data_IF_061652573780
#
_entry.id   IF_061652573780
#
_cell.length_a   1.000
_cell.length_b   1.000
_cell.length_c   1.000
_cell.angle_alpha   90.00
_cell.angle_beta   90.00
_cell.angle_gamma   90.00
#
_symmetry.space_group_name_H-M   'P 1'
#
loop_
_entity.id
_entity.type
_entity.pdbx_description
1 polymer ?
#
# COMPACT_ATOMS: atom_id res chain seq x y z
N UNK A 1 -10.65 16.56 15.79
CA UNK A 1 -11.14 15.01 15.91
C UNK A 1 -9.93 14.31 17.09
N UNK A 2 -10.50 13.02 17.77
CA UNK A 2 -9.33 11.96 18.47
C UNK A 2 -9.91 10.89 17.67
N UNK A 3 -8.96 10.62 16.84
CA UNK A 3 -9.15 9.18 15.87
C UNK A 3 -7.74 8.01 16.04
N UNK A 4 -9.21 7.37 16.53
CA UNK A 4 -8.07 5.84 16.90
C UNK A 4 -8.31 4.72 15.65
N UNK A 5 -7.00 5.09 15.00
CA UNK A 5 -6.00 4.21 13.64
C UNK A 5 -5.58 2.81 14.09
N UNK A 6 -6.41 1.82 13.58
CA UNK A 6 -5.96 0.10 13.35
C UNK A 6 -5.54 -0.31 11.83
N UNK A 7 -4.35 -1.28 12.23
CA UNK A 7 -3.24 -1.10 10.92
C UNK A 7 -2.66 -2.30 11.59
N UNK A 8 -2.19 -3.46 10.31
CA UNK A 8 -1.15 -3.83 10.60
C UNK A 8 0.22 -3.09 10.48
N UNK A 9 1.12 -3.12 11.72
CA UNK A 9 2.62 -2.33 11.86
C UNK A 9 3.31 -3.00 10.91
N UNK A 10 3.60 -2.86 9.78
CA UNK A 10 4.22 -3.96 9.01
C UNK A 10 4.54 -2.75 7.93
N UNK A 11 5.98 -2.98 7.80
CA UNK A 11 6.55 -2.49 6.29
C UNK A 11 5.80 -2.78 4.70
N UNK A 12 4.34 -3.56 4.69
CA UNK A 12 3.52 -3.16 3.64
C UNK A 12 3.01 -2.45 3.60
N UNK A 13 2.39 -2.14 2.06
CA UNK A 13 2.07 -0.75 1.77
C UNK A 13 0.65 -0.22 2.55
N UNK A 14 -0.02 -0.95 3.39
CA UNK A 14 -1.31 -1.06 3.53
C UNK A 14 -0.85 -0.52 5.24
N UNK A 15 0.16 -1.03 5.65
CA UNK A 15 0.52 -0.53 7.16
C UNK A 15 1.40 1.08 6.99
N UNK A 16 1.90 1.35 5.77
CA UNK A 16 2.96 2.66 5.57
C UNK A 16 1.75 3.38 5.24
N UNK A 17 0.46 3.42 4.67
CA UNK A 17 -0.73 4.26 4.34
C UNK A 17 -1.22 4.61 5.41
N UNK A 18 -1.64 3.76 6.67
CA UNK A 18 -1.89 3.84 7.52
C UNK A 18 -1.38 4.90 8.51
N UNK A 19 -0.12 4.51 8.60
CA UNK A 19 0.69 5.19 9.09
C UNK A 19 0.86 7.06 8.77
N UNK A 20 1.27 7.03 7.73
CA UNK A 20 1.50 8.11 6.79
C UNK A 20 0.32 9.06 7.06
N UNK A 21 -1.30 8.48 7.07
CA UNK A 21 -1.98 8.97 7.20
C UNK A 21 -2.35 9.45 8.48
N UNK A 22 -2.08 8.85 9.66
CA UNK A 22 -1.90 8.99 11.31
C UNK A 22 -1.34 10.21 11.05
N UNK A 23 0.25 10.06 10.60
CA UNK A 23 1.05 11.28 10.95
C UNK A 23 0.53 12.82 10.68
N UNK A 24 0.19 12.31 8.97
CA UNK A 24 -0.39 14.13 8.27
C UNK A 24 -1.62 14.10 9.12
N UNK A 25 -2.66 13.72 9.70
CA UNK A 25 -4.00 14.19 10.82
C UNK A 25 -3.32 14.63 11.94
N UNK A 26 -2.29 14.25 12.54
CA UNK A 26 -1.89 14.42 13.79
C UNK A 26 -1.04 16.04 13.44
N UNK A 27 -0.16 15.76 12.38
CA UNK A 27 0.39 17.58 11.63
C UNK A 27 -0.83 18.65 11.59
N UNK A 28 -2.19 18.01 11.11
CA UNK A 28 -3.38 19.03 11.11
C UNK A 28 -3.90 19.38 12.01
N UNK A 29 -3.22 18.69 13.45
CA UNK A 29 -3.77 19.09 15.09
C UNK A 29 -5.12 18.06 15.76
N UNK A 30 -5.03 16.90 14.71
CA UNK A 30 -6.06 16.07 15.07
C UNK A 30 -5.25 15.28 16.30
N UNK A 31 -5.71 14.69 17.40
CA UNK A 31 -5.19 13.59 17.97
C UNK A 31 -5.23 12.05 17.66
N UNK A 32 -4.29 11.49 17.08
CA UNK A 32 -4.43 10.18 16.56
C UNK A 32 -3.81 9.08 17.45
N UNK A 33 -4.52 7.80 17.66
CA UNK A 33 -3.90 7.13 18.99
C UNK A 33 -4.01 5.60 18.03
N UNK A 34 -2.75 5.47 17.53
CA UNK A 34 -2.28 3.62 16.86
C UNK A 34 -2.99 2.77 17.75
N UNK A 35 -3.58 1.58 17.59
CA UNK A 35 -3.30 0.54 18.51
C UNK A 35 -3.34 -0.82 17.42
N UNK A 36 -2.09 -0.85 17.87
CA UNK A 36 -1.65 -2.09 16.96
C UNK A 36 -0.78 -2.97 17.98
N UNK A 37 -0.82 -4.15 17.86
CA UNK A 37 0.39 -5.73 17.93
C UNK A 37 1.66 -5.25 18.59
N UNK A 38 2.21 -4.28 17.13
CA UNK A 38 3.89 -3.67 17.54
C UNK A 38 3.28 -1.98 16.73
N UNK A 39 4.96 -1.21 17.79
CA UNK A 39 4.54 0.00 16.81
C UNK A 39 4.39 -0.06 15.73
N UNK A 40 3.88 0.56 15.04
CA UNK A 40 3.90 1.04 12.94
C UNK A 40 5.36 0.91 12.79
N UNK A 41 5.46 0.79 11.51
CA UNK A 41 6.77 1.46 10.52
C UNK A 41 6.62 2.70 10.28
N UNK A 42 7.62 3.08 10.46
CA UNK A 42 7.95 4.73 10.28
C UNK A 42 6.74 5.89 11.47
N UNK A 43 6.54 4.98 12.49
CA UNK A 43 5.98 5.80 13.16
C UNK A 43 7.12 6.52 14.44
N UNK A 44 6.93 8.12 14.36
CA UNK A 44 7.57 8.35 14.89
C UNK A 44 6.97 9.05 16.02
N UNK A 45 7.09 8.62 17.65
CA UNK A 45 6.31 8.70 18.56
C UNK A 45 6.31 10.71 19.53
N UNK A 46 7.53 11.37 18.75
CA UNK A 46 8.54 12.43 19.17
C UNK A 46 6.95 13.90 18.67
N UNK A 47 5.73 13.21 18.30
CA UNK A 47 4.75 14.09 17.88
C UNK A 47 3.95 14.16 19.07
N UNK A 48 3.69 15.60 19.39
CA UNK A 48 2.76 15.59 20.51
C UNK A 48 1.04 15.22 20.35
N UNK A 49 0.73 15.10 19.22
CA UNK A 49 -0.73 14.61 18.76
C UNK A 49 -0.52 12.82 17.92
N UNK A 50 0.71 11.84 18.53
CA UNK A 50 0.62 11.01 17.98
C UNK A 50 0.82 10.10 19.27
N UNK A 51 -0.20 8.78 19.39
CA UNK A 51 -0.34 7.82 20.76
C UNK A 51 -0.19 6.50 20.25
N UNK A 52 0.65 5.53 21.06
CA UNK A 52 0.61 4.15 20.62
C UNK A 52 0.34 3.40 21.94
N UNK A 53 -0.87 2.85 21.23
CA UNK A 53 -1.31 1.61 22.54
C UNK A 53 -1.19 0.04 22.21
N UNK A 54 -0.38 -0.15 22.80
CA UNK A 54 -0.12 -1.89 22.53
C UNK A 54 -1.24 -2.85 23.04
N UNK A 55 -1.32 -3.26 21.64
CA UNK A 55 -2.23 -4.68 22.32
C UNK A 55 -1.64 -5.80 22.28
N UNK A 56 -1.35 -6.11 23.71
CA UNK A 56 -1.04 -7.46 23.64
C UNK A 56 -1.83 -8.71 23.86
N UNK A 57 -1.05 -9.63 23.49
CA UNK A 57 -1.99 -11.31 23.33
C UNK A 57 -1.44 -11.95 24.63
N UNK A 58 -1.82 -12.31 25.54
CA UNK A 58 -1.52 -13.20 26.46
C UNK A 58 -1.28 -15.06 25.95
N UNK A 59 -0.01 -15.42 26.23
CA UNK A 59 -0.17 -16.85 25.54
C UNK A 59 -0.70 -17.17 27.28
N UNK A 60 -1.65 -17.71 26.44
CA UNK A 60 -2.67 -18.73 27.59
C UNK A 60 -2.87 -20.39 26.83
N UNK A 61 -2.23 -21.70 28.49
CA UNK A 61 -2.08 -22.66 27.61
C UNK A 61 -2.93 -23.35 26.51
N UNK A 62 -4.51 -23.18 27.22
CA UNK A 62 -5.51 -23.80 26.55
C UNK A 62 -5.51 -23.31 25.05
N UNK A 63 -4.96 -22.11 24.61
CA UNK A 63 -5.16 -21.45 23.36
C UNK A 63 -4.17 -21.73 22.34
N UNK A 64 -4.45 -23.38 21.61
CA UNK A 64 -3.77 -23.11 20.28
C UNK A 64 -3.39 -22.24 19.24
N UNK A 65 -3.78 -21.34 19.16
CA UNK A 65 -3.88 -19.91 18.52
C UNK A 65 -4.31 -18.29 19.74
N UNK A 66 -3.30 -17.51 19.53
CA UNK A 66 -3.33 -16.61 20.39
C UNK A 66 -4.47 -15.26 19.76
N UNK A 67 -5.79 -15.30 20.41
CA UNK A 67 -6.80 -14.48 20.24
C UNK A 67 -6.58 -13.10 19.95
N UNK A 68 -6.00 -12.72 18.95
CA UNK A 68 -5.65 -11.27 18.64
C UNK A 68 -6.80 -10.52 18.35
N UNK A 69 -7.60 -10.97 17.45
CA UNK A 69 -8.90 -10.02 17.23
C UNK A 69 -9.23 -9.70 18.85
N UNK A 70 -9.92 -10.69 19.83
CA UNK A 70 -10.43 -10.51 20.68
C UNK A 70 -9.69 -9.08 21.94
N UNK A 71 -8.69 -9.62 22.02
CA UNK A 71 -7.49 -8.88 22.52
C UNK A 71 -7.39 -7.19 21.77
N UNK A 72 -7.66 -7.17 21.05
CA UNK A 72 -7.66 -5.93 20.22
C UNK A 72 -9.33 -5.57 20.37
N UNK A 73 -10.17 -5.98 20.20
CA UNK A 73 -11.41 -5.55 20.86
C UNK A 73 -11.10 -4.82 22.41
N UNK A 74 -11.05 -5.61 23.12
CA UNK A 74 -10.85 -5.87 24.65
C UNK A 74 -9.80 -3.93 24.71
N UNK A 75 -8.72 -4.18 23.72
CA UNK A 75 -8.32 -2.93 23.74
C UNK A 75 -8.76 -1.65 23.81
N UNK A 76 -9.71 -2.04 21.89
CA UNK A 76 -10.14 -0.86 21.65
C UNK A 76 -11.41 -0.46 22.52
N UNK A 77 -11.92 -1.12 23.41
CA UNK A 77 -12.82 -0.59 24.37
C UNK A 77 -12.21 0.28 25.57
N UNK A 78 -10.87 0.00 26.04
CA UNK A 78 -10.22 0.54 26.95
C UNK A 78 -9.78 1.97 26.39
N UNK A 79 -9.11 1.92 25.15
CA UNK A 79 -8.23 3.09 24.47
C UNK A 79 -9.88 4.19 24.21
N UNK A 80 -10.76 3.86 23.92
CA UNK A 80 -11.96 4.98 23.23
C UNK A 80 -13.19 5.17 24.59
N UNK A 81 -12.56 4.48 25.91
CA UNK A 81 -13.19 4.71 26.85
C UNK A 81 -12.31 6.18 27.61
N UNK A 82 -11.05 5.70 27.95
CA UNK A 82 -10.15 6.82 28.47
C UNK A 82 -9.64 8.10 27.67
N UNK A 83 -9.75 7.59 26.44
CA UNK A 83 -9.09 8.47 25.62
C UNK A 83 -10.54 10.07 24.89
N UNK A 84 -11.44 8.77 24.98
CA UNK A 84 -12.62 9.62 24.81
C UNK A 84 -12.26 9.98 23.32
N UNK A 85 -12.22 9.04 22.59
CA UNK A 85 -12.04 9.13 21.02
C UNK A 85 -13.36 9.28 20.01
N UNK A 86 -13.63 10.13 19.42
CA UNK A 86 -14.56 10.35 18.38
C UNK A 86 -14.57 9.53 17.03
N UNK A 87 -13.70 8.83 16.81
CA UNK A 87 -13.99 7.79 15.28
C UNK A 87 -12.85 6.89 15.68
N UNK A 88 -13.61 5.47 15.40
CA UNK A 88 -12.30 4.35 14.58
C UNK A 88 -11.96 4.64 13.16
N UNK A 89 -11.25 4.40 12.36
CA UNK A 89 -10.75 4.32 11.44
C UNK A 89 -9.86 3.13 11.34
N UNK A 90 -10.18 1.87 11.08
CA UNK A 90 -9.63 0.71 10.55
C UNK A 90 -9.52 0.08 9.30
N UNK A 91 -8.27 -0.53 9.30
CA UNK A 91 -7.62 -0.86 7.58
C UNK A 91 -7.95 -2.45 7.90
N UNK A 92 -8.47 -2.72 6.89
CA UNK A 92 -8.99 -4.27 6.83
C UNK A 92 -10.27 -4.53 6.98
N UNK A 93 -11.40 -5.16 6.23
CA UNK A 93 -12.65 -6.04 6.98
C UNK A 93 -12.37 -6.75 7.99
N UNK A 94 -11.03 -8.04 7.98
CA UNK A 94 -11.08 -8.66 8.79
C UNK A 94 -9.40 -8.50 9.13
N UNK A 95 -8.63 -8.63 10.38
CA UNK A 95 -9.61 -8.86 11.63
C UNK A 95 -10.12 -7.40 12.00
N UNK A 96 -9.79 -6.38 11.63
CA UNK A 96 -9.79 -4.73 12.29
C UNK A 96 -11.17 -4.57 12.37
N UNK A 97 -11.91 -4.91 11.28
CA UNK A 97 -13.27 -4.15 11.05
C UNK A 97 -14.05 -5.16 11.95
N UNK A 98 -13.95 -6.26 12.13
CA UNK A 98 -14.63 -7.58 13.12
C UNK A 98 -14.13 -6.93 14.68
N UNK A 99 -13.26 -6.80 14.77
CA UNK A 99 -12.61 -6.53 16.53
C UNK A 99 -13.37 -4.83 17.02
N UNK A 100 -13.36 -4.30 15.87
CA UNK A 100 -14.04 -2.83 16.03
C UNK A 100 -15.58 -2.77 16.33
N UNK A 101 -16.15 -3.47 15.55
CA UNK A 101 -17.73 -4.07 15.59
C UNK A 101 -18.01 -4.73 16.80
N UNK A 102 -17.15 -5.35 17.62
CA UNK A 102 -17.09 -6.34 18.79
C UNK A 102 -16.75 -5.42 20.09
N UNK A 103 -16.02 -3.92 19.66
CA UNK A 103 -15.47 -3.11 20.66
C UNK A 103 -16.71 -2.06 20.54
N UNK A 104 -18.16 -1.86 19.60
CA UNK A 104 -18.58 -1.09 19.42
C UNK A 104 -19.78 -1.60 20.05
N UNK A 105 -19.92 -2.84 19.97
CA UNK A 105 -21.21 -3.95 20.90
C UNK A 105 -20.88 -3.56 22.42
N UNK A 106 -19.74 -3.98 22.68
CA UNK A 106 -18.92 -3.58 24.14
C UNK A 106 -19.38 -2.22 24.59
N UNK A 107 -18.72 -1.41 24.24
CA UNK A 107 -18.89 0.47 24.47
C UNK A 107 -20.73 0.42 24.01
N UNK A 108 -21.06 -0.08 23.54
CA UNK A 108 -22.89 1.15 23.76
C UNK A 108 -23.19 -0.05 25.21
N UNK A 109 -22.86 -1.32 25.91
CA UNK A 109 -23.63 -1.49 27.32
C UNK A 109 -23.12 -0.40 27.76
N UNK A 110 -21.84 0.44 27.82
CA UNK A 110 -21.96 1.64 28.44
C UNK A 110 -22.31 3.15 28.48
N UNK A 111 -23.21 3.16 27.07
CA UNK A 111 -23.61 4.31 26.31
C UNK A 111 -23.04 4.96 26.34
N UNK A 112 -22.13 4.68 25.45
CA UNK A 112 -20.79 4.91 24.52
C UNK A 112 -21.08 4.31 22.84
N UNK A 113 -21.35 5.08 22.00
CA UNK A 113 -21.62 4.94 20.63
C UNK A 113 -20.33 5.83 19.73
N UNK A 114 -19.57 4.86 19.31
CA UNK A 114 -18.07 4.88 18.37
C UNK A 114 -18.55 4.58 16.92
N UNK A 115 -18.34 5.52 16.09
CA UNK A 115 -18.55 5.23 14.84
C UNK A 115 -17.22 4.54 13.80
N UNK A 116 -17.24 3.63 13.30
CA UNK A 116 -16.17 2.80 12.76
C UNK A 116 -16.48 2.94 10.66
N UNK A 117 -14.82 3.63 10.83
CA UNK A 117 -14.64 3.84 9.19
C UNK A 117 -13.79 2.60 8.85
N UNK A 118 -14.08 1.92 8.11
CA UNK A 118 -13.23 0.60 7.29
C UNK A 118 -12.91 1.17 5.53
N UNK A 119 -11.30 1.03 5.70
CA UNK A 119 -10.66 1.41 4.24
C UNK A 119 -9.99 -0.20 4.06
N UNK A 120 -10.53 -0.72 2.84
CA UNK A 120 -10.15 -1.65 2.14
C UNK A 120 -9.23 -1.35 1.56
N UNK A 121 -7.79 -2.59 1.31
CA UNK A 121 -6.72 -2.82 0.85
C UNK A 121 -6.64 -3.71 -0.27
N UNK A 122 -7.66 -4.56 -0.46
CA UNK A 122 -7.55 -5.47 -1.34
C UNK A 122 -7.10 -7.07 -0.92
N UNK A 123 -6.01 -7.44 -0.06
CA UNK A 123 -5.83 -8.14 0.65
C UNK A 123 -6.84 -9.12 1.45
N UNK A 124 -7.74 -8.12 1.83
CA UNK A 124 -9.19 -8.96 2.30
C UNK A 124 -10.28 -9.29 1.65
N UNK A 125 -9.73 -9.38 0.44
CA UNK A 125 -10.75 -8.85 -1.00
C UNK A 125 -10.53 -9.90 -1.83
N UNK A 126 -9.68 -9.72 -2.44
CA UNK A 126 -9.47 -10.62 -3.55
C UNK A 126 -8.18 -11.92 -3.19
N UNK A 127 -7.77 -11.89 -1.67
CA UNK A 127 -7.42 -13.09 -1.48
C UNK A 127 -7.67 -13.88 -0.34
N UNK A 128 -7.96 -13.56 1.04
CA UNK A 128 -8.43 -13.89 2.38
C UNK A 128 -10.03 -14.02 1.59
N UNK A 129 -10.25 -12.97 1.68
CA UNK A 129 -12.32 -12.75 1.03
C UNK A 129 -13.05 -13.51 0.48
N UNK A 130 -11.93 -14.20 -0.69
CA UNK A 130 -12.55 -15.08 -1.86
C UNK A 130 -12.82 -16.45 -0.84
N UNK A 131 -12.02 -16.74 -0.27
CA UNK A 131 -12.23 -17.83 0.68
C UNK A 131 -13.55 -17.93 0.92
N UNK A 132 -13.76 -19.49 1.02
CA UNK A 132 -15.52 -19.30 1.56
C UNK A 132 -15.81 -19.81 3.15
N UNK A 133 -15.04 -19.61 3.48
CA UNK A 133 -15.11 -19.60 5.21
C UNK A 133 -14.97 -18.51 5.77
N UNK A 134 -14.02 -17.02 5.16
CA UNK A 134 -14.01 -15.74 5.74
C UNK A 134 -14.95 -15.30 4.90
N UNK A 135 -15.57 -15.56 4.23
CA UNK A 135 -16.90 -14.59 3.40
C UNK A 135 -18.22 -14.03 3.72
N UNK A 136 -18.28 -14.98 5.16
CA UNK A 136 -19.35 -14.37 5.99
C UNK A 136 -18.91 -13.04 6.48
N UNK A 137 -17.96 -13.44 7.27
CA UNK A 137 -17.43 -12.46 8.45
C UNK A 137 -17.19 -11.23 7.70
N UNK A 138 -16.03 -11.41 6.41
CA UNK A 138 -16.42 -10.10 5.95
C UNK A 138 -16.93 -9.52 5.44
N UNK A 139 -18.31 -9.73 4.38
CA UNK A 139 -19.96 -9.20 4.05
C UNK A 139 -19.87 -8.53 5.53
N UNK A 140 -20.07 -9.22 6.79
CA UNK A 140 -20.96 -9.18 7.63
C UNK A 140 -19.93 -7.51 8.42
N UNK A 141 -18.47 -8.05 8.04
CA UNK A 141 -18.03 -6.31 8.81
C UNK A 141 -17.96 -5.48 7.82
N UNK A 142 -17.95 -4.97 6.68
CA UNK A 142 -18.02 -4.12 5.69
C UNK A 142 -19.53 -3.80 6.17
N UNK A 143 -20.53 -4.53 5.93
CA UNK A 143 -22.15 -3.98 6.06
C UNK A 143 -22.44 -3.61 7.75
N UNK A 144 -21.56 -3.55 8.35
CA UNK A 144 -21.99 -2.79 9.86
C UNK A 144 -20.48 -2.02 10.30
N UNK A 145 -20.26 -1.66 9.24
CA UNK A 145 -19.06 -0.08 9.08
C UNK A 145 -19.97 1.07 9.06
N UNK A 146 -19.72 1.85 10.17
CA UNK A 146 -20.55 3.76 9.94
C UNK A 146 -20.15 4.44 8.53
N UNK A 147 -18.58 3.64 7.99
CA UNK A 147 -18.28 4.01 6.18
C UNK A 147 -17.00 3.36 6.30
N UNK A 148 -17.53 3.17 4.93
CA UNK A 148 -16.54 2.31 4.31
C UNK A 148 -15.37 2.96 2.97
N UNK A 149 -14.51 2.73 2.98
CA UNK A 149 -13.41 3.12 1.48
C UNK A 149 -12.69 2.39 1.09
N UNK A 150 -12.23 2.28 0.02
CA UNK A 150 -11.75 1.25 -0.92
C UNK A 150 -10.44 2.33 -1.39
N UNK A 151 -9.43 1.85 -1.69
CA UNK A 151 -8.13 2.56 -2.05
C UNK A 151 -8.26 2.61 -3.66
N UNK A 152 -9.10 1.91 -4.79
CA UNK A 152 -9.24 2.56 -5.90
C UNK A 152 -10.82 1.77 -6.76
N UNK A 153 -11.76 2.10 -7.30
CA UNK A 153 -12.68 1.89 -8.19
C UNK A 153 -12.36 0.39 -8.59
N UNK A 154 -11.63 0.03 -8.90
CA UNK A 154 -11.45 -1.32 -9.68
C UNK A 154 -11.44 -2.30 -7.57
N UNK A 155 -11.49 -2.02 -6.65
CA UNK A 155 -11.11 -2.80 -5.76
C UNK A 155 -12.91 -2.63 -4.91
N UNK A 156 -13.51 -1.42 -5.20
CA UNK A 156 -14.92 -1.29 -5.12
C UNK A 156 -15.64 -1.88 -6.14
N UNK A 157 -15.30 -2.24 -7.35
CA UNK A 157 -16.47 -2.99 -7.97
C UNK A 157 -16.04 -4.55 -7.60
N UNK A 158 -14.44 -4.58 -7.27
CA UNK A 158 -14.33 -6.33 -7.21
C UNK A 158 -15.15 -6.51 -5.62
N UNK A 159 -15.20 -5.57 -4.82
CA UNK A 159 -15.82 -6.08 -3.29
C UNK A 159 -17.62 -5.96 -3.49
N UNK A 160 -18.15 -5.34 -4.37
CA UNK A 160 -19.10 -5.39 -4.94
C UNK A 160 -19.75 -6.77 -5.48
N UNK A 161 -18.79 -7.50 -6.50
CA UNK A 161 -18.86 -8.65 -7.33
C UNK A 161 -18.33 -9.53 -6.90
N UNK A 162 -18.09 -9.92 -5.25
CA UNK A 162 -17.79 -10.67 -4.49
C UNK A 162 -18.74 -11.15 -3.37
N UNK A 163 -18.91 -9.97 -2.62
CA UNK A 163 -19.29 -10.05 -1.63
C UNK A 163 -21.15 -8.85 -1.65
N UNK A 164 -22.12 -9.44 -0.89
CA UNK A 164 -23.33 -8.72 -0.94
C UNK A 164 -23.19 -7.75 0.19
N UNK A 165 -22.90 -6.55 -0.46
CA UNK A 165 -22.61 -5.31 0.09
C UNK A 165 -23.95 -4.29 0.52
N UNK A 166 -24.45 -4.00 1.06
CA UNK A 166 -25.93 -3.41 1.45
C UNK A 166 -24.41 -1.31 1.57
N UNK A 167 -23.88 -1.29 2.03
CA UNK A 167 -23.18 -0.31 2.29
C UNK A 167 -22.54 0.53 0.99
N UNK A 168 -22.73 1.74 1.07
CA UNK A 168 -21.40 2.94 0.30
C UNK A 168 -20.46 2.23 0.22
N UNK A 169 -19.62 2.29 -0.63
CA UNK A 169 -18.19 2.41 -0.52
C UNK A 169 -17.52 3.51 -1.62
N UNK A 170 -16.88 4.18 -0.45
CA UNK A 170 -16.63 5.34 -1.36
C UNK A 170 -14.84 5.00 -1.47
N UNK A 171 -14.21 5.71 -3.10
CA UNK A 171 -13.39 5.80 -3.40
C UNK A 171 -12.37 6.77 -2.77
N UNK A 172 -11.30 6.20 -2.20
CA UNK A 172 -10.28 7.78 -1.86
C UNK A 172 -8.76 6.71 -1.83
N UNK A 173 -8.15 6.81 -3.06
CA UNK A 173 -6.82 6.57 -3.33
C UNK A 173 -5.96 6.42 -2.66
N UNK A 174 -5.10 5.84 -2.53
CA UNK A 174 -3.82 5.64 -1.95
C UNK A 174 -3.02 6.97 -1.97
N UNK A 175 -1.90 7.52 -1.23
CA UNK A 175 -1.26 8.95 -1.40
C UNK A 175 0.23 8.60 -1.38
N UNK A 176 0.93 9.95 -1.81
CA UNK A 176 2.42 10.11 -1.93
C UNK A 176 2.64 11.03 -1.25
N UNK A 177 3.40 11.25 -0.09
CA UNK A 177 4.08 12.42 0.46
C UNK A 177 5.40 12.78 -0.51
N UNK A 178 5.43 13.67 -1.36
CA UNK A 178 5.98 14.18 -2.58
C UNK A 178 7.27 14.88 -1.74
N UNK A 179 6.95 15.40 -0.30
CA UNK A 179 8.01 16.14 0.61
C UNK A 179 9.31 14.80 0.50
N UNK A 180 8.83 13.79 0.92
CA UNK A 180 10.05 12.08 1.27
C UNK A 180 10.24 11.77 -0.68
N UNK A 181 9.46 11.73 -1.50
CA UNK A 181 9.58 11.22 -2.50
C UNK A 181 9.69 12.15 -3.40
N UNK A 182 10.77 12.24 -3.47
CA UNK A 182 11.05 14.06 -4.43
C UNK A 182 12.35 13.48 -4.99
N UNK A 183 12.64 13.93 -6.37
CA UNK A 183 14.24 13.56 -7.31
C UNK A 183 15.36 14.01 -6.29
N UNK A 184 16.00 13.33 -5.69
CA UNK A 184 16.94 13.75 -5.05
C UNK A 184 18.62 13.34 -6.00
N UNK A 185 19.24 14.39 -6.18
CA UNK A 185 20.67 13.89 -6.94
C UNK A 185 21.52 13.30 -6.12
N UNK A 186 22.01 12.14 -6.66
CA UNK A 186 22.78 10.88 -5.67
C UNK A 186 23.69 10.32 -6.87
N UNK A 187 24.08 11.36 -7.58
CA UNK A 187 25.61 10.86 -8.48
C UNK A 187 26.55 9.82 -8.26
N UNK A 188 26.91 10.22 -7.34
CA UNK A 188 27.96 9.13 -6.77
C UNK A 188 27.20 8.11 -6.82
N UNK A 189 25.79 7.66 -6.02
CA UNK A 189 24.97 6.55 -6.21
C UNK A 189 24.88 6.25 -7.30
N UNK A 190 24.36 6.53 -8.39
CA UNK A 190 24.05 6.18 -9.49
C UNK A 190 25.33 5.70 -10.50
N UNK A 191 26.79 6.43 -9.79
CA UNK A 191 27.77 6.14 -10.89
C UNK A 191 28.46 4.87 -9.66
N UNK A 192 28.69 4.35 -8.65
CA UNK A 192 28.33 3.38 -8.49
C UNK A 192 27.56 1.81 -8.69
N UNK A 193 26.24 2.28 -9.21
CA UNK A 193 25.67 1.50 -9.35
C UNK A 193 25.96 1.22 -10.74
N UNK A 194 26.16 1.87 -11.79
CA UNK A 194 26.39 2.19 -13.34
C UNK A 194 27.04 2.83 -13.85
N UNK A 195 28.31 2.21 -13.57
CA UNK A 195 29.63 3.58 -13.89
C UNK A 195 29.77 3.54 -14.87
N UNK A 196 29.66 2.39 -16.25
CA UNK A 196 29.29 3.17 -17.44
C UNK A 196 28.80 3.97 -18.10
N UNK A 197 27.36 4.72 -17.07
CA UNK A 197 26.60 5.32 -17.65
C UNK A 197 24.98 4.17 -18.11
N UNK A 198 24.87 2.79 -17.45
CA UNK A 198 24.23 1.80 -17.86
C UNK A 198 22.64 2.53 -17.33
N UNK A 199 21.60 2.57 -17.79
CA UNK A 199 20.16 2.36 -17.28
C UNK A 199 20.13 1.76 -16.02
N UNK A 200 19.69 2.06 -15.28
CA UNK A 200 18.59 1.53 -13.84
C UNK A 200 17.46 1.43 -13.86
N UNK A 201 16.99 0.02 -14.09
CA UNK A 201 16.27 -0.68 -13.49
C UNK A 201 15.48 -0.65 -12.45
N UNK A 202 14.70 -0.77 -12.02
CA UNK A 202 13.95 -1.32 -10.00
C UNK A 202 12.70 -2.22 -10.15
N UNK A 203 13.03 -2.98 -9.41
CA UNK A 203 11.91 -3.85 -9.00
C UNK A 203 11.82 -3.66 -7.16
N UNK A 204 10.58 -3.26 -7.15
CA UNK A 204 10.12 -3.16 -5.50
C UNK A 204 9.24 -4.21 -4.92
N UNK A 205 9.19 -5.26 -4.15
CA UNK A 205 7.96 -6.13 -3.74
C UNK A 205 8.69 -7.02 -2.51
N UNK A 206 7.55 -8.07 -1.35
CA UNK A 206 7.60 -8.71 -1.30
C UNK A 206 8.35 -9.85 -1.35
N UNK A 207 8.56 -10.04 -2.97
CA UNK A 207 8.81 -11.25 -3.13
C UNK A 207 7.93 -11.91 -3.26
N UNK A 208 6.58 -11.99 -3.12
CA UNK A 208 5.34 -13.40 -3.51
C UNK A 208 5.12 -13.40 -4.68
N UNK A 209 4.37 -14.45 -5.11
CA UNK A 209 4.38 -15.20 -6.01
C UNK A 209 3.57 -14.70 -6.75
N UNK A 210 2.17 -13.89 -6.00
CA UNK A 210 1.59 -12.38 -7.10
C UNK A 210 2.58 -11.37 -7.05
N UNK A 211 3.71 -11.25 -6.97
CA UNK A 211 4.40 -10.00 -7.93
C UNK A 211 5.29 -10.64 -8.85
N UNK A 212 4.92 -11.37 -9.08
CA UNK A 212 5.85 -12.60 -10.34
C UNK A 212 7.43 -11.88 -10.81
N UNK A 213 7.97 -11.98 -9.56
CA UNK A 213 9.38 -11.69 -9.87
C UNK A 213 10.24 -11.93 -10.43
N UNK A 214 9.91 -13.23 -11.02
CA UNK A 214 10.66 -13.98 -12.21
C UNK A 214 10.55 -13.76 -13.42
N UNK A 215 9.04 -12.46 -13.52
CA UNK A 215 9.17 -12.06 -15.21
C UNK A 215 9.90 -10.44 -15.08
N UNK A 216 10.10 -9.85 -13.90
CA UNK A 216 10.53 -9.05 -13.84
C UNK A 216 12.58 -9.19 -14.36
N UNK A 217 12.81 -10.64 -13.85
CA UNK A 217 13.65 -10.90 -14.81
C UNK A 217 14.17 -11.38 -15.65
N UNK A 218 13.29 -11.68 -16.35
CA UNK A 218 13.28 -12.15 -17.82
C UNK A 218 13.15 -11.05 -18.63
N UNK A 219 12.24 -9.88 -18.14
CA UNK A 219 11.93 -8.64 -18.78
C UNK A 219 13.04 -8.54 -18.73
N UNK A 220 14.41 -8.34 -17.92
CA UNK A 220 15.39 -7.49 -17.63
C UNK A 220 16.56 -8.03 -18.48
N UNK A 221 16.21 -9.59 -18.81
CA UNK A 221 17.26 -10.49 -19.87
C UNK A 221 17.08 -10.11 -21.03
N UNK A 222 15.97 -9.38 -21.40
CA UNK A 222 15.50 -9.26 -22.78
C UNK A 222 16.61 -7.53 -22.90
N UNK A 223 15.80 -7.05 -22.16
CA UNK A 223 16.51 -5.48 -22.39
C UNK A 223 17.66 -5.15 -22.21
N UNK A 224 18.63 -5.85 -21.43
CA UNK A 224 19.73 -5.84 -21.03
C UNK A 224 20.68 -6.12 -22.36
N UNK A 225 20.20 -7.08 -22.96
CA UNK A 225 20.73 -7.43 -24.49
C UNK A 225 20.66 -6.73 -25.63
N UNK A 226 20.05 -5.55 -25.36
CA UNK A 226 19.89 -4.34 -26.56
C UNK A 226 20.32 -2.94 -25.40
N UNK A 227 20.35 -2.64 -24.43
CA UNK A 227 20.49 -1.31 -23.64
C UNK A 227 21.41 -2.00 -22.77
N UNK A 228 23.09 -1.51 -23.09
CA UNK A 228 23.48 -1.52 -21.53
C UNK A 228 22.32 -1.06 -19.88
N UNK A 229 22.59 -2.03 -19.01
CA UNK A 229 21.21 -2.03 -17.94
C UNK A 229 21.93 -2.44 -16.75
N UNK A 230 21.43 -2.18 -15.86
CA UNK A 230 21.50 -2.80 -14.35
C UNK A 230 20.53 -3.10 -13.72
N UNK A 231 19.96 -3.97 -13.35
CA UNK A 231 18.85 -4.04 -12.75
C UNK A 231 18.87 -4.12 -10.70
N UNK A 232 17.79 -3.42 -10.20
CA UNK A 232 17.49 -3.43 -8.60
C UNK A 232 16.62 -4.03 -8.18
N UNK A 233 16.68 -5.46 -7.46
CA UNK A 233 15.89 -5.98 -6.97
C UNK A 233 15.80 -5.66 -5.54
N UNK A 234 14.64 -4.97 -5.01
CA UNK A 234 14.27 -4.89 -3.61
C UNK A 234 13.22 -5.14 -3.25
N UNK A 235 13.92 -5.50 -1.79
CA UNK A 235 12.26 -6.17 -0.88
C UNK A 235 13.19 -7.59 -0.75
N UNK A 236 11.94 -8.91 0.18
CA UNK A 236 12.37 -9.99 0.14
C UNK A 236 11.04 -10.61 0.29
N UNK A 237 11.78 -12.33 -0.07
CA UNK A 237 10.24 -13.44 0.43
C UNK A 237 10.31 -14.46 -0.34
N UNK A 238 9.83 -14.86 -0.43
CA UNK A 238 9.81 -16.58 -0.42
C UNK A 238 10.22 -16.93 -2.22
N UNK A 239 9.77 -15.75 -3.13
CA UNK A 239 10.85 -16.02 -4.53
C UNK A 239 11.68 -15.89 -4.71
N UNK A 240 12.69 -15.16 -3.47
CA UNK A 240 14.39 -14.71 -4.00
C UNK A 240 14.95 -15.85 -4.51
N UNK A 241 14.92 -16.88 -4.06
CA UNK A 241 16.22 -17.73 -4.31
C UNK A 241 15.64 -18.22 -5.46
N UNK A 242 14.55 -18.06 -6.43
CA UNK A 242 14.21 -18.63 -7.81
C UNK A 242 14.97 -17.53 -8.47
N UNK A 243 14.55 -16.24 -7.82
CA UNK A 243 15.06 -15.36 -9.02
C UNK A 243 16.73 -15.22 -9.01
N UNK A 244 17.15 -15.67 -7.87
CA UNK A 244 18.97 -15.38 -7.92
C UNK A 244 19.19 -16.54 -8.73
N UNK A 245 18.58 -17.68 -8.79
CA UNK A 245 18.56 -19.10 -10.01
C UNK A 245 18.49 -18.78 -11.34
N UNK A 246 17.09 -18.19 -12.14
CA UNK A 246 16.76 -17.49 -12.82
C UNK A 246 17.68 -16.45 -13.33
N UNK A 247 18.56 -15.74 -12.87
CA UNK A 247 19.66 -14.78 -12.89
C UNK A 247 21.14 -15.92 -13.22
N UNK A 248 21.51 -16.51 -13.01
CA UNK A 248 22.53 -17.75 -13.62
C UNK A 248 21.66 -18.24 -14.74
N UNK A 249 20.83 -18.64 -14.75
CA UNK A 249 20.38 -19.31 -16.11
C UNK A 249 20.38 -18.20 -17.29
N UNK A 250 19.70 -17.21 -17.19
CA UNK A 250 19.63 -16.46 -18.27
C UNK A 250 21.08 -15.76 -18.11
N UNK A 251 22.11 -15.78 -17.57
CA UNK A 251 23.46 -15.18 -17.62
C UNK A 251 23.31 -13.80 -17.44
N UNK A 252 22.56 -13.06 -16.41
CA UNK A 252 22.70 -11.76 -15.91
C UNK A 252 23.44 -11.59 -14.81
N UNK A 253 23.63 -12.36 -13.88
CA UNK A 253 23.62 -12.13 -12.47
C UNK A 253 24.82 -10.78 -12.73
N UNK A 254 25.49 -10.54 -13.08
CA UNK A 254 26.61 -9.18 -12.88
C UNK A 254 26.03 -8.17 -13.02
N UNK A 255 24.67 -8.22 -13.75
CA UNK A 255 23.52 -7.28 -13.94
C UNK A 255 22.43 -6.82 -12.92
N UNK A 256 22.48 -7.70 -12.01
CA UNK A 256 21.63 -7.69 -11.28
C UNK A 256 21.41 -7.63 -9.54
N UNK A 257 21.28 -6.62 -8.94
CA UNK A 257 21.67 -6.80 -7.91
C UNK A 257 19.85 -6.93 -6.36
N UNK A 258 20.19 -7.85 -5.71
CA UNK A 258 19.56 -7.84 -4.58
C UNK A 258 19.54 -7.15 -3.54
N UNK A 259 19.18 -6.09 -3.59
CA UNK A 259 19.21 -5.06 -1.88
C UNK A 259 18.48 -5.46 -0.68
N UNK A 260 17.73 -6.91 -1.25
CA UNK A 260 16.91 -6.93 0.48
C UNK A 260 15.91 -6.14 0.73
N UNK A 261 14.88 -5.69 2.11
CA UNK A 261 14.34 -4.99 2.29
C UNK A 261 15.28 -3.76 2.56
N UNK A 262 14.37 -2.23 2.01
CA UNK A 262 15.60 -1.12 2.30
C UNK A 262 14.31 0.18 3.02
N UNK A 263 14.68 1.12 3.92
CA UNK A 263 14.08 1.89 4.89
C UNK A 263 13.79 2.98 3.66
N UNK A 264 14.88 3.53 2.78
CA UNK A 264 14.97 4.66 2.47
C UNK A 264 14.84 4.74 0.51
N UNK A 265 13.99 4.30 0.17
CA UNK A 265 13.63 3.38 -1.09
C UNK A 265 13.33 4.68 -1.93
N UNK A 266 13.25 5.60 -1.41
CA UNK A 266 12.95 7.43 -2.22
C UNK A 266 14.61 7.38 -2.86
N UNK A 267 15.93 7.26 -1.64
CA UNK A 267 16.82 7.15 -2.66
C UNK A 267 17.30 6.57 -3.87
N UNK A 268 16.75 5.13 -4.20
CA UNK A 268 16.94 3.67 -4.57
C UNK A 268 16.47 4.71 -6.12
N UNK A 269 15.31 4.94 -5.86
CA UNK A 269 13.83 5.39 -6.58
C UNK A 269 14.69 6.44 -7.30
N UNK A 270 15.39 7.52 -7.05
CA UNK A 270 15.86 9.14 -7.33
C UNK A 270 16.62 8.24 -8.72
N UNK A 271 17.42 7.66 -8.25
CA UNK A 271 18.54 7.12 -9.17
C UNK A 271 18.03 5.59 -10.40
N UNK A 272 17.05 5.99 -10.61
CA UNK A 272 16.54 4.85 -11.29
C UNK A 272 15.77 5.62 -12.71
N UNK A 273 15.70 4.61 -13.91
CA UNK A 273 15.37 5.35 -15.28
C UNK A 273 13.91 4.45 -15.56
N UNK A 274 13.97 3.36 -15.07
CA UNK A 274 12.38 2.79 -15.39
C UNK A 274 11.75 1.59 -14.15
N UNK A 275 10.46 1.59 -13.80
CA UNK A 275 10.19 0.60 -12.96
C UNK A 275 9.40 -0.52 -13.34
N UNK A 276 9.62 -1.91 -13.39
CA UNK A 276 9.09 -3.24 -13.52
C UNK A 276 8.04 -3.39 -12.99
N UNK A 277 6.87 -3.60 -12.98
CA UNK A 277 6.16 -3.87 -12.13
C UNK A 277 4.78 -5.25 -12.58
N UNK A 278 5.32 -6.26 -12.94
CA UNK A 278 4.35 -7.40 -13.76
C UNK A 278 3.63 -8.55 -13.02
N UNK A 279 2.88 -7.42 -11.94
CA UNK A 279 2.55 -8.02 -10.84
C UNK A 279 0.92 -8.60 -11.63
N UNK A 280 0.67 -10.15 -10.78
CA UNK A 280 -0.67 -10.48 -11.67
C UNK A 280 -1.89 -10.38 -10.65
N UNK A 281 -1.85 -9.33 -9.42
CA UNK A 281 -2.81 -8.53 -8.62
C UNK A 281 -2.59 -7.60 -8.03
N UNK A 282 -2.93 -6.04 -7.84
CA UNK A 282 -2.47 -5.15 -7.27
C UNK A 282 -3.53 -4.33 -6.92
N UNK A 283 -4.27 -3.83 -5.92
CA UNK A 283 -5.15 -2.84 -5.70
C UNK A 283 -5.22 -1.42 -5.71
N UNK A 284 -3.97 -0.93 -6.05
CA UNK A 284 -3.84 0.26 -6.09
C UNK A 284 -1.93 0.53 -7.09
N UNK A 285 -1.25 -0.27 -6.65
CA UNK A 285 -0.04 0.22 -6.64
C UNK A 285 1.12 1.09 -5.77
N UNK A 286 1.27 1.08 -4.79
CA UNK A 286 1.79 1.75 -4.44
C UNK A 286 3.35 2.26 -4.47
N UNK A 287 4.05 0.77 -4.60
CA UNK A 287 5.07 0.94 -5.41
C UNK A 287 5.45 1.87 -6.71
N UNK A 288 5.00 1.64 -7.73
CA UNK A 288 4.46 2.48 -8.70
C UNK A 288 4.37 4.11 -8.70
N UNK A 289 3.22 4.37 -7.57
CA UNK A 289 3.09 5.48 -7.07
C UNK A 289 4.58 6.26 -6.55
N UNK A 290 4.98 5.69 -5.52
CA UNK A 290 6.38 5.76 -5.16
C UNK A 290 7.61 6.02 -6.60
N UNK A 291 7.58 5.10 -7.74
CA UNK A 291 8.88 5.32 -8.34
C UNK A 291 7.53 6.62 -9.41
N UNK A 292 7.17 6.88 -9.80
CA UNK A 292 6.64 8.13 -10.26
C UNK A 292 6.82 9.47 -9.89
N UNK A 293 7.13 9.56 -8.71
CA UNK A 293 6.89 10.63 -7.58
C UNK A 293 8.30 11.01 -7.68
N UNK A 294 8.87 9.73 -7.80
CA UNK A 294 10.71 9.86 -7.95
C UNK A 294 11.19 10.04 -9.42
N UNK A 295 9.90 10.51 -10.42
CA UNK A 295 10.17 10.94 -12.11
C UNK A 295 10.77 9.53 -12.75
N UNK A 296 10.10 8.00 -12.09
CA UNK A 296 9.86 6.66 -12.93
C UNK A 296 9.10 6.22 -13.69
N UNK A 297 9.59 6.35 -14.98
CA UNK A 297 8.24 5.44 -15.35
C UNK A 297 7.91 4.23 -15.33
N UNK A 298 7.01 3.72 -15.34
CA UNK A 298 6.27 2.62 -15.04
C UNK A 298 5.95 1.74 -15.96
N UNK A 299 6.41 0.09 -16.27
CA UNK A 299 5.58 -0.73 -16.84
C UNK A 299 5.23 -1.34 -15.93
N UNK A 300 4.15 -1.94 -16.75
CA UNK A 300 3.15 -2.65 -15.47
C UNK A 300 1.81 -3.56 -15.79
N UNK A 301 1.49 -4.56 -15.18
CA UNK A 301 0.35 -5.16 -15.99
C UNK A 301 -0.53 -4.11 -15.61
N UNK A 302 -1.83 -4.59 -16.95
CA UNK A 302 -2.86 -3.58 -16.69
C UNK A 302 -4.09 -4.33 -15.42
N UNK A 303 -3.55 -4.89 -14.39
CA UNK A 303 -4.41 -5.80 -13.21
C UNK A 303 -4.55 -5.11 -12.28
N UNK A 304 -6.11 -5.06 -11.71
CA UNK A 304 -6.33 -4.67 -10.57
C UNK A 304 -6.52 -2.98 -10.75
N UNK A 305 -5.96 -2.47 -9.91
CA UNK A 305 -6.14 -0.51 -9.61
C UNK A 305 -4.59 0.24 -10.36
N UNK A 306 -3.73 -0.97 -11.09
CA UNK A 306 -2.67 -0.07 -11.77
C UNK A 306 -2.90 0.72 -13.27
N UNK A 307 -4.43 0.39 -13.84
CA UNK A 307 -4.91 0.80 -14.78
C UNK A 307 -5.00 2.71 -14.21
N UNK A 308 -5.46 2.34 -12.88
CA UNK A 308 -5.96 4.14 -12.46
C UNK A 308 -5.24 4.91 -12.58
N UNK A 309 -3.74 4.32 -11.74
CA UNK A 309 -2.28 4.78 -12.24
C UNK A 309 -1.42 5.42 -12.86
N UNK A 310 -1.29 3.89 -13.73
CA UNK A 310 0.00 3.87 -14.97
C UNK A 310 -1.13 4.07 -16.18
N UNK A 311 -0.64 5.54 -16.77
CA UNK A 311 -1.73 5.52 -17.90
C UNK A 311 -0.44 4.73 -18.84
N UNK A 312 -1.53 4.17 -19.98
CA UNK A 312 -1.08 3.82 -20.74
C UNK A 312 -0.25 4.73 -22.14
N UNK A 313 1.01 4.65 -22.70
CA UNK A 313 1.65 5.67 -23.37
C UNK A 313 1.89 7.04 -22.87
N UNK A 314 1.65 7.07 -21.46
CA UNK A 314 1.56 8.52 -21.04
C UNK A 314 2.73 8.38 -19.90
N UNK A 315 2.29 7.93 -18.90
CA UNK A 315 3.22 7.53 -17.92
C UNK A 315 4.39 6.35 -17.83
N UNK A 316 4.19 5.61 -18.81
CA UNK A 316 4.63 4.18 -18.77
C UNK A 316 4.50 3.24 -20.28
N UNK A 317 3.57 2.43 -19.74
CA UNK A 317 2.81 0.91 -20.26
C UNK A 317 1.73 0.03 -19.68
N UNK A 318 1.01 -0.72 -19.87
CA UNK A 318 0.47 -1.28 -19.41
C UNK A 318 0.47 -2.69 -20.39
N UNK A 319 0.36 -3.67 -20.37
CA UNK A 319 0.27 -5.32 -20.75
C UNK A 319 0.03 -6.45 -20.39
N UNK A 320 -0.69 -7.17 -20.56
CA UNK A 320 -0.78 -8.71 -20.39
C UNK A 320 -0.60 -9.14 -19.01
N UNK A 321 -0.91 -9.37 -18.13
CA UNK A 321 -0.49 -10.70 -17.39
C UNK A 321 0.54 -11.14 -17.60
N UNK A 322 1.73 -11.58 -17.49
CA UNK A 322 3.01 -12.62 -18.04
C UNK A 322 3.19 -12.51 -19.34
N UNK A 323 2.65 -11.24 -20.21
CA UNK A 323 3.30 -10.87 -21.81
C UNK A 323 4.60 -10.19 -21.41
N UNK A 324 5.75 -11.09 -21.22
CA UNK A 324 7.29 -10.60 -21.15
C UNK A 324 7.94 -10.21 -21.71
N UNK A 325 7.46 -10.18 -23.17
CA UNK A 325 8.48 -9.62 -24.57
C UNK A 325 7.44 -8.11 -24.81
N UNK A 326 5.71 -7.97 -24.54
CA UNK A 326 5.22 -6.85 -24.77
C UNK A 326 6.34 -5.93 -23.62
N UNK A 327 5.99 -6.14 -22.62
CA UNK A 327 6.94 -5.34 -21.40
C UNK A 327 8.51 -5.16 -22.08
N UNK A 328 8.68 -6.11 -22.12
CA UNK A 328 10.53 -5.53 -22.36
C UNK A 328 10.31 -4.90 -23.90
N UNK A 329 9.68 -4.76 -25.09
CA UNK A 329 9.38 -4.13 -25.99
C UNK A 329 9.48 -2.41 -25.38
N UNK A 330 8.19 -2.45 -24.89
CA UNK A 330 8.21 -1.29 -23.77
C UNK A 330 9.54 -0.59 -23.26
N UNK A 331 9.90 -0.99 -22.47
CA UNK A 331 10.95 -0.68 -21.92
C UNK A 331 12.13 -0.26 -22.50
N UNK A 332 12.59 -1.37 -24.26
CA UNK A 332 13.55 -0.79 -24.78
C UNK A 332 12.90 0.50 -25.26
N UNK A 333 12.04 0.83 -25.76
CA UNK A 333 10.76 1.41 -26.82
C UNK A 333 11.69 2.68 -25.67
N UNK A 334 11.38 2.95 -24.47
CA UNK A 334 11.45 4.05 -23.42
C UNK A 334 12.72 4.38 -23.58
N UNK A 335 13.64 3.33 -23.18
CA UNK A 335 14.53 3.98 -22.76
C UNK A 335 15.67 4.13 -23.78
N UNK A 336 15.46 3.60 -25.64
CA UNK A 336 16.77 4.02 -26.23
C UNK A 336 16.78 5.14 -26.84
N UNK A 337 16.18 6.39 -26.40
CA UNK A 337 15.32 7.45 -26.59
C UNK A 337 15.29 8.65 -25.35
N UNK A 338 16.31 9.47 -24.88
CA UNK A 338 16.85 10.46 -24.07
C UNK A 338 15.79 11.13 -23.75
N UNK A 339 15.31 11.66 -25.25
CA UNK A 339 14.44 12.83 -24.88
C UNK A 339 12.57 12.08 -24.48
N UNK A 340 12.31 11.32 -25.35
CA UNK A 340 11.08 9.73 -25.00
C UNK A 340 11.44 9.78 -22.99
N UNK A 341 12.52 9.05 -22.93
CA UNK A 341 12.93 8.69 -20.96
C UNK A 341 12.45 9.96 -20.84
N UNK A 342 12.93 11.67 -21.12
CA UNK A 342 12.69 12.42 -20.43
C UNK A 342 10.86 12.81 -20.37
N UNK A 343 10.34 13.22 -21.25
CA UNK A 343 8.78 13.01 -21.41
C UNK A 343 7.93 12.01 -20.67
N UNK A 344 8.37 11.10 -20.53
CA UNK A 344 7.84 10.17 -19.68
C UNK A 344 7.97 10.27 -18.23
N UNK A 345 8.87 10.55 -17.82
CA UNK A 345 9.78 11.28 -16.55
C UNK A 345 8.43 12.29 -16.21
N UNK A 346 8.65 13.41 -16.77
CA UNK A 346 7.85 14.22 -16.25
C UNK A 346 6.43 13.94 -16.17
N UNK A 347 5.52 12.74 -17.45
CA UNK A 347 4.38 12.63 -17.03
C UNK A 347 4.13 11.82 -15.61
N UNK A 348 5.46 11.26 -15.51
CA UNK A 348 5.58 10.49 -14.57
C UNK A 348 5.29 11.00 -13.27
N UNK A 349 5.89 12.11 -12.88
CA UNK A 349 5.93 13.08 -11.86
C UNK A 349 4.36 13.64 -11.80
N UNK A 350 4.14 14.40 -12.72
CA UNK A 350 3.22 15.13 -13.27
C UNK A 350 1.45 13.89 -12.82
N UNK A 351 1.49 12.78 -12.97
CA UNK A 351 0.55 11.80 -12.26
C UNK A 351 0.76 11.68 -10.95
N UNK A 352 1.89 11.22 -10.41
CA UNK A 352 2.05 11.65 -8.79
C UNK A 352 1.45 11.99 -8.09
N UNK A 353 1.23 13.24 -8.32
CA UNK A 353 0.71 14.89 -8.13
C UNK A 353 -0.43 14.89 -7.65
N UNK A 354 -1.34 14.04 -8.56
CA UNK A 354 -2.41 13.88 -8.53
C UNK A 354 -3.05 12.87 -7.30
N UNK A 355 -2.02 12.42 -6.30
CA UNK A 355 -2.11 11.63 -5.49
C UNK A 355 -0.87 11.77 -4.24
N UNK A 356 -0.83 13.78 -4.68
CA UNK A 356 -0.10 14.14 -2.92
C UNK A 356 -0.79 14.24 -1.70
N UNK A 357 -0.20 13.39 -1.14
CA UNK A 357 -1.42 13.07 0.61
C UNK A 357 -2.01 14.63 0.59
N UNK A 358 -1.55 15.94 0.40
CA UNK A 358 -2.36 17.28 0.18
C UNK A 358 -3.37 17.65 -0.12
N UNK A 359 -3.36 16.54 -1.28
CA UNK A 359 -5.05 16.77 -1.57
C UNK A 359 -5.90 15.24 -1.35
N UNK A 360 -5.51 14.33 -0.34
CA UNK A 360 -5.96 12.91 -0.25
C UNK A 360 -6.55 13.16 0.71
N UNK A 361 -5.48 14.04 2.01
CA UNK A 361 -6.22 14.52 3.24
C UNK A 361 -7.37 14.94 3.52
N UNK A 362 -7.42 16.18 3.42
CA UNK A 362 -9.00 16.42 3.27
C UNK A 362 -9.98 15.63 2.70
N UNK A 363 -10.31 14.39 1.66
CA UNK A 363 -10.98 14.04 1.69
C UNK A 363 -11.76 12.97 2.75
N UNK A 364 -10.25 12.80 3.55
CA UNK A 364 -10.40 11.27 4.87
C UNK A 364 -11.10 12.62 5.72
N UNK A 365 -10.78 13.55 6.45
CA UNK A 365 -10.97 14.59 7.14
C UNK A 365 -12.74 14.93 6.88
N UNK A 366 -12.82 15.57 5.68
CA UNK A 366 -14.47 15.62 5.21
C UNK A 366 -15.57 14.18 5.39
N UNK A 367 -14.68 12.92 4.71
CA UNK A 367 -15.50 11.34 5.23
C UNK A 367 -15.83 11.15 6.83
N UNK A 368 -14.94 11.49 7.26
CA UNK A 368 -14.73 11.62 9.23
C UNK A 368 -16.10 12.45 9.38
N UNK A 369 -15.74 13.39 9.25
CA UNK A 369 -16.90 14.37 9.75
C UNK A 369 -18.35 14.07 9.21
N UNK A 370 -18.55 13.66 8.10
CA UNK A 370 -19.78 12.90 7.13
C UNK A 370 -20.40 11.74 8.03
N UNK A 371 -19.50 10.88 8.67
CA UNK A 371 -19.59 9.91 8.88
C UNK A 371 -20.46 9.77 10.86
N UNK A 372 -19.52 10.88 11.17
CA UNK A 372 -19.66 11.23 12.53
C UNK A 372 -21.05 12.14 12.48
N UNK A 373 -21.41 12.96 11.71
CA UNK A 373 -22.76 13.54 12.11
C UNK A 373 -23.58 12.51 11.50
N UNK A 374 -23.56 11.54 10.55
CA UNK A 374 -24.53 10.49 10.38
C UNK A 374 -25.44 10.02 11.42
N UNK A 375 -23.97 9.72 12.51
CA UNK A 375 -24.26 8.49 13.97
C UNK A 375 -24.45 9.15 15.05
N UNK A 376 -24.53 10.77 15.13
CA UNK A 376 -25.14 11.02 16.16
C UNK A 376 -26.60 11.76 15.45
N UNK A 377 -26.94 11.63 13.81
CA UNK A 377 -28.51 12.00 13.73
C UNK A 377 -29.36 10.72 13.83
N UNK A 378 -28.24 9.20 13.34
CA UNK A 378 -29.20 8.20 14.41
C UNK A 378 -29.14 7.32 15.82
N UNK A 379 -28.95 8.44 17.06
CA UNK A 379 -28.86 8.35 18.03
C UNK A 379 -30.54 8.81 18.59
N UNK A 380 -31.10 10.07 17.72
CA UNK A 380 -32.39 10.89 18.19
C UNK A 380 -33.27 10.00 17.84
#
# INVERSE_FOLDING_TARGET
MKIGIVCYPTFGGSGVVATELGKALADRGHQVHFVTYNQPARLDLFSENLFYHEVSVNNYPLFDFPPYELALASRLVDVVRHEKLDLLHVHYAIPHASAAFMAKQILMTYGIYIPVVTTLHGTDITLVGKDRTFKPVVTFSINKSDGVTAVSENLREDTFKFFEIENEIRVIPNFIDLTRFSLKAKDHFKKAIAPSGEKILVHTSNFRKVKRTEDVIKIFAKVVKKIPSKLLMVGDGPERSGCEQLCRDLGVTENVRFLGKQDAIEEILSVADLFLMPSQSESFGLAALEAMACKVPVISTNAGGLPELNVDGLTGFLRDIGDVDGMAEKAIYILQDEGRLATFKENALARAKEFDLTRILPQYENYYTEVIEKSRGNLI
#
